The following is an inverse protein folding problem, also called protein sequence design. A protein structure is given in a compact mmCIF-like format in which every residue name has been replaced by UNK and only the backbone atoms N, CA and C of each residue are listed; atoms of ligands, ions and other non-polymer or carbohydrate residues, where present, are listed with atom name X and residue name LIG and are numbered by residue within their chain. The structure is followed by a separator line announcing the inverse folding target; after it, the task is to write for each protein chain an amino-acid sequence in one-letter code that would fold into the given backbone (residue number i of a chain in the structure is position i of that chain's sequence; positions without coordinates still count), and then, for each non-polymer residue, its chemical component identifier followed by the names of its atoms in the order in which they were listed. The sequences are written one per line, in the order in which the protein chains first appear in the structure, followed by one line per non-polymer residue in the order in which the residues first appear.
data_IF_889771617554
#
_entry.id   IF_889771617554
#
_cell.length_a   1.000
_cell.length_b   1.000
_cell.length_c   1.000
_cell.angle_alpha   90.00
_cell.angle_beta   90.00
_cell.angle_gamma   90.00
#
_symmetry.space_group_name_H-M   'P 1'
#
loop_
_entity.id
_entity.type
_entity.pdbx_description
1 polymer ?
#
# COMPACT_ATOMS: atom_id res chain seq x y z
N UNK A 1 -10.29 8.43 -18.72
CA UNK A 1 -9.69 9.52 -18.96
C UNK A 1 -8.90 9.89 -17.28
N UNK A 2 -8.61 8.57 -16.59
CA UNK A 2 -8.51 9.05 -15.42
C UNK A 2 -7.10 9.05 -15.11
N UNK A 3 -6.16 8.56 -15.98
CA UNK A 3 -4.74 8.71 -15.98
C UNK A 3 -4.19 10.00 -16.16
N UNK A 4 -4.64 11.00 -17.11
CA UNK A 4 -4.31 12.27 -16.81
C UNK A 4 -4.18 12.94 -15.64
N UNK A 5 -4.84 13.01 -14.92
CA UNK A 5 -5.08 13.54 -13.57
C UNK A 5 -4.16 13.49 -12.41
N UNK A 6 -3.92 11.87 -12.71
CA UNK A 6 -2.42 11.47 -11.83
C UNK A 6 -1.37 11.84 -12.50
N UNK A 7 -1.37 12.15 -13.79
CA UNK A 7 0.48 12.38 -14.47
C UNK A 7 0.14 13.85 -13.92
N UNK A 8 -0.76 14.65 -14.23
CA UNK A 8 -0.69 16.55 -13.80
C UNK A 8 -0.66 16.81 -12.50
N UNK A 9 -1.13 16.13 -11.28
CA UNK A 9 -1.28 16.07 -10.41
C UNK A 9 -0.52 15.06 -9.06
N UNK A 10 0.06 13.94 -10.02
CA UNK A 10 0.25 12.88 -8.86
C UNK A 10 -0.79 11.81 -8.56
N UNK A 11 -0.10 11.14 -7.74
CA UNK A 11 -0.79 9.68 -7.85
C UNK A 11 -1.30 9.88 -6.21
N UNK A 12 -2.43 9.67 -6.08
CA UNK A 12 -3.51 9.82 -4.51
C UNK A 12 -3.34 8.37 -4.22
N UNK A 13 -2.59 7.85 -3.55
CA UNK A 13 -2.45 6.39 -3.15
C UNK A 13 -3.58 6.65 -1.80
N UNK A 14 -3.86 5.71 -1.10
CA UNK A 14 -4.55 5.27 0.04
C UNK A 14 -4.84 3.94 0.51
N UNK A 15 -4.49 3.87 1.49
CA UNK A 15 -3.94 1.99 2.03
C UNK A 15 -5.79 1.64 1.94
N UNK A 16 -5.71 0.36 0.92
CA UNK A 16 -6.38 -0.49 0.61
C UNK A 16 -6.66 -1.73 1.67
N UNK A 17 -5.31 -2.15 1.97
CA UNK A 17 -5.38 -3.25 2.94
C UNK A 17 -4.19 -3.17 4.26
N UNK A 18 -4.28 -3.41 5.25
CA UNK A 18 -3.07 -3.55 5.85
C UNK A 18 -2.84 -5.27 6.04
N UNK A 19 -1.49 -5.77 5.38
CA UNK A 19 -1.00 -6.87 5.87
C UNK A 19 -0.58 -7.17 6.88
N UNK A 20 0.28 -6.48 7.56
CA UNK A 20 1.21 -6.88 8.76
C UNK A 20 0.96 -5.30 9.43
N UNK A 21 1.99 -4.73 10.45
CA UNK A 21 1.79 -3.56 11.34
C UNK A 21 2.94 -2.50 10.18
N UNK A 22 3.55 -3.18 9.49
CA UNK A 22 4.69 -2.97 8.47
C UNK A 22 4.33 -3.18 7.45
N UNK A 23 3.80 -3.81 6.43
CA UNK A 23 3.32 -4.12 5.34
C UNK A 23 1.64 -3.88 4.78
N UNK A 24 1.56 -2.76 4.04
CA UNK A 24 0.22 -1.90 3.79
C UNK A 24 -0.02 -2.33 2.33
N UNK A 25 -0.57 -2.68 1.37
CA UNK A 25 -1.14 -2.15 -0.07
C UNK A 25 -1.85 -1.14 0.14
N UNK A 26 -1.99 -0.48 -1.42
CA UNK A 26 -2.30 1.13 -1.19
C UNK A 26 -2.83 1.10 -2.77
N UNK A 27 -4.18 1.64 -3.00
CA UNK A 27 -4.38 1.66 -4.24
C UNK A 27 -4.68 2.88 -4.61
N UNK A 28 -4.56 3.65 -5.66
CA UNK A 28 -4.72 4.94 -6.17
C UNK A 28 -6.26 5.34 -6.69
N UNK A 29 -6.74 6.24 -5.55
CA UNK A 29 -8.19 6.72 -5.86
C UNK A 29 -8.48 6.70 -7.51
N UNK A 30 -7.82 6.99 -8.06
CA UNK A 30 -8.14 7.63 -9.63
C UNK A 30 -7.88 6.90 -10.59
N UNK A 31 -6.40 6.31 -10.52
CA UNK A 31 -6.35 5.25 -11.75
C UNK A 31 -6.09 4.08 -11.39
N UNK A 32 -6.02 3.68 -10.16
CA UNK A 32 -6.36 2.34 -9.76
C UNK A 32 -5.57 1.77 -9.43
N UNK A 33 -4.38 2.23 -10.09
CA UNK A 33 -2.84 1.50 -9.72
C UNK A 33 -2.84 1.19 -8.21
N UNK A 34 -2.33 -0.35 -8.11
CA UNK A 34 -1.94 -0.84 -6.98
C UNK A 34 -0.76 -0.56 -6.41
N UNK A 35 -0.48 -0.72 -5.23
CA UNK A 35 1.35 -0.64 -4.97
C UNK A 35 1.57 -1.53 -3.35
N UNK A 36 2.82 -2.32 -2.69
CA UNK A 36 2.58 -2.55 -1.83
C UNK A 36 4.09 -2.43 -1.18
N UNK A 37 4.10 -2.41 -0.11
CA UNK A 37 5.46 -2.24 0.61
C UNK A 37 6.11 -3.48 0.97
N UNK A 38 7.53 -3.43 -0.10
CA UNK A 38 8.36 -4.44 0.44
C UNK A 38 9.19 -4.61 1.69
N UNK A 39 10.07 -5.54 1.59
CA UNK A 39 10.61 -6.01 2.91
C UNK A 39 11.93 -5.32 3.04
N UNK A 40 12.19 -4.02 2.38
CA UNK A 40 13.18 -3.07 2.54
C UNK A 40 12.56 -1.41 2.73
N UNK A 41 10.84 -1.55 2.82
CA UNK A 41 10.34 -0.27 2.87
C UNK A 41 9.93 0.73 1.66
N UNK A 42 10.02 0.01 0.60
CA UNK A 42 9.82 0.72 -0.58
C UNK A 42 8.29 0.03 -1.29
N UNK A 43 7.87 1.64 -1.79
CA UNK A 43 6.54 1.21 -2.22
C UNK A 43 6.72 0.20 -3.58
N UNK A 44 6.28 -0.56 -3.83
CA UNK A 44 6.68 -1.56 -5.40
C UNK A 44 5.02 -1.76 -6.07
N UNK A 45 5.06 -2.08 -7.18
CA UNK A 45 3.57 -2.71 -7.62
C UNK A 45 3.30 -3.88 -7.22
N UNK A 46 1.63 -3.90 -6.81
CA UNK A 46 1.40 -4.98 -6.30
C UNK A 46 0.73 -6.17 -7.45
N UNK A 47 1.77 -6.73 -7.52
CA UNK A 47 2.06 -7.71 -8.87
C UNK A 47 1.06 -8.75 -7.99
N UNK A 48 0.47 -10.36 -9.08
CA UNK A 48 0.05 -10.91 -8.51
C UNK A 48 0.81 -12.05 -7.68
N UNK A 49 1.85 -12.39 -8.22
CA UNK A 49 3.12 -13.00 -6.90
C UNK A 49 3.06 -12.35 -5.52
N UNK A 50 3.00 -10.56 -5.59
CA UNK A 50 3.35 -10.13 -4.57
C UNK A 50 1.57 -9.98 -3.29
N UNK A 51 0.88 -10.07 -4.24
CA UNK A 51 -0.71 -10.38 -3.50
C UNK A 51 -0.46 -12.07 -2.90
N UNK A 52 -0.13 -13.14 -3.30
CA UNK A 52 0.33 -14.38 -2.74
C UNK A 52 1.09 -14.20 -2.14
N UNK A 53 2.34 -13.38 -1.89
CA UNK A 53 3.30 -13.41 -0.71
C UNK A 53 2.83 -12.69 0.68
N UNK A 54 1.95 -11.85 0.28
CA UNK A 54 1.35 -11.02 1.28
C UNK A 54 0.00 -11.37 1.56
N UNK A 55 -0.54 -12.50 0.81
CA UNK A 55 -2.12 -13.48 1.63
C UNK A 55 -1.31 -14.31 2.51
N UNK A 56 -0.06 -15.12 2.61
CA UNK A 56 1.01 -15.54 3.42
C UNK A 56 1.19 -15.00 4.59
N UNK A 57 2.21 -14.17 4.34
CA UNK A 57 2.17 -12.79 5.80
C UNK A 57 1.26 -12.80 6.05
N UNK A 58 0.52 -12.12 5.72
CA UNK A 58 -0.99 -12.18 6.87
C UNK A 58 -1.47 -13.08 7.23
N UNK A 59 -1.46 -13.65 6.82
CA UNK A 59 -1.79 -15.69 7.70
C UNK A 59 -0.81 -15.99 8.26
N UNK A 60 0.52 -15.50 8.61
CA UNK A 60 1.54 -15.92 9.53
C UNK A 60 1.70 -15.24 10.62
N UNK A 61 1.14 -13.54 10.34
CA UNK A 61 0.90 -12.74 11.19
C UNK A 61 -0.06 -12.84 12.37
N UNK A 62 -1.11 -13.12 11.66
CA UNK A 62 -2.81 -13.71 12.36
C UNK A 62 -1.91 -14.56 13.19
N UNK A 63 -1.52 -15.95 12.77
CA UNK A 63 -0.96 -16.75 13.42
C UNK A 63 -0.61 -16.44 14.59
N UNK A 64 1.07 -15.96 14.58
CA UNK A 64 1.72 -15.51 15.63
C UNK A 64 1.62 -14.33 16.35
N UNK A 65 0.67 -13.53 16.14
CA UNK A 65 0.24 -12.68 16.78
C UNK A 65 -1.11 -12.19 17.79
N UNK A 66 -2.18 -13.62 16.72
CA UNK A 66 -3.88 -13.55 16.87
C UNK A 66 -4.38 -12.64 16.81
N UNK A 67 -3.55 -11.43 16.31
CA UNK A 67 -4.76 -10.20 16.23
C UNK A 67 -4.62 -9.73 14.37
N UNK A 68 -6.20 -9.79 13.91
CA UNK A 68 -6.10 -9.24 12.74
C UNK A 68 -5.52 -7.55 12.62
N UNK A 69 -4.58 -7.49 11.69
CA UNK A 69 -4.42 -6.14 11.13
C UNK A 69 -5.41 -5.26 10.84
N UNK A 70 -5.58 -4.61 12.03
CA UNK A 70 -7.19 -3.86 11.92
C UNK A 70 -6.82 -2.29 11.07
N UNK A 71 -7.16 -1.82 9.52
CA UNK A 71 -7.32 -0.33 9.38
C UNK A 71 -7.48 0.87 10.32
N UNK A 72 -6.11 0.72 11.11
CA UNK A 72 -6.09 2.08 12.06
C UNK A 72 -7.10 3.12 11.32
N UNK A 73 -8.04 3.55 11.44
CA UNK A 73 -8.86 4.67 11.37
C UNK A 73 -8.13 5.77 11.48
N UNK A 74 -6.92 5.82 11.18
CA UNK A 74 -6.91 7.38 11.11
C UNK A 74 -7.76 7.86 9.97
N UNK A 75 -8.88 8.60 10.35
CA UNK A 75 -9.19 9.99 9.57
C UNK A 75 -8.20 11.09 8.88
N UNK A 76 -7.40 10.72 8.37
CA UNK A 76 -6.46 11.10 8.03
C UNK A 76 -5.77 10.39 6.92
N UNK A 77 -6.55 10.18 5.55
CA UNK A 77 -5.77 10.13 4.35
C UNK A 77 -4.28 10.44 4.66
N UNK A 78 -3.48 9.79 4.44
CA UNK A 78 -1.91 10.05 4.35
C UNK A 78 -2.24 10.52 2.61
N UNK A 79 -2.57 11.95 2.26
CA UNK A 79 -2.43 12.12 0.90
C UNK A 79 -0.74 12.33 0.67
N UNK A 80 -0.50 10.92 -0.22
CA UNK A 80 1.35 10.62 -0.48
C UNK A 80 1.51 11.84 -1.50
N UNK A 81 1.01 12.58 -1.19
CA UNK A 81 1.78 14.00 -2.35
C UNK A 81 3.34 13.54 -2.03
N UNK A 82 3.01 13.00 -3.16
CA UNK A 82 5.34 12.42 -3.59
C UNK A 82 5.76 13.46 -3.16
N UNK A 83 6.41 13.84 -2.19
CA UNK A 83 7.00 15.30 -1.56
C UNK A 83 7.64 15.35 -0.12
N UNK A 84 7.51 14.00 0.41
CA UNK A 84 8.42 13.94 1.59
C UNK A 84 7.99 12.38 2.24
N UNK A 85 9.39 11.75 1.92
CA UNK A 85 10.33 10.58 2.44
C UNK A 85 9.54 9.37 2.20
N UNK A 86 8.84 9.08 0.47
CA UNK A 86 8.94 7.83 0.37
C UNK A 86 10.19 7.22 -0.43
N UNK A 87 11.08 5.97 -0.35
CA UNK A 87 11.29 5.88 -1.06
C UNK A 87 11.11 4.91 -2.17
N UNK A 88 10.96 5.36 -3.27
CA UNK A 88 10.23 4.50 -4.44
C UNK A 88 11.38 3.53 -4.78
N UNK A 89 11.17 2.29 -5.36
CA UNK A 89 12.20 1.16 -5.90
C UNK A 89 12.65 1.82 -7.40
N UNK A 90 13.30 2.47 -7.85
CA UNK A 90 13.71 2.70 -9.38
C UNK A 90 14.37 1.31 -9.72
#
# INVERSE_FOLDING_TARGET
MKNLYCKVFGHHYQVSREVTLHVKEYTCKYCKKELTTNSNGYLVELTPKYREINDVLASMFVKRHGILPTTTETNISPIITVGSLIKFSH
#
